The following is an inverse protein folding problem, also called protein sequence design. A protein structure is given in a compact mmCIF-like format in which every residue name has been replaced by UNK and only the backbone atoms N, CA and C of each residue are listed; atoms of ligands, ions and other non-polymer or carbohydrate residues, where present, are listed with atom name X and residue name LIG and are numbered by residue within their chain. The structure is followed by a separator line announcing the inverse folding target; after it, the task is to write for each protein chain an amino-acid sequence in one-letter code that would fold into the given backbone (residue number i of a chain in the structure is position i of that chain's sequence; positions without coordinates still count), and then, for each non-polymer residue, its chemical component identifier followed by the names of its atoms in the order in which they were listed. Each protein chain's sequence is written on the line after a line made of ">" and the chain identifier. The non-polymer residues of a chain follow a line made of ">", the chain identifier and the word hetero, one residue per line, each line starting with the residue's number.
data_IF_344491472795
#
_entry.id   IF_344491472795
#
_cell.length_a   1.000
_cell.length_b   1.000
_cell.length_c   1.000
_cell.angle_alpha   90.00
_cell.angle_beta   90.00
_cell.angle_gamma   90.00
#
_symmetry.space_group_name_H-M   'P 1'
#
loop_
_entity.id
_entity.type
_entity.pdbx_description
1 polymer ?
#
# COMPACT_ATOMS: atom_id res chain seq x y z
N UNK A 1 16.57 1.51 -2.79
CA UNK A 1 17.21 0.96 -4.29
C UNK A 1 15.93 0.16 -4.37
N UNK A 2 15.40 0.34 -6.11
CA UNK A 2 14.35 -0.77 -6.66
C UNK A 2 15.14 -2.00 -6.86
N UNK A 3 14.63 -3.25 -7.15
CA UNK A 3 15.49 -4.30 -7.35
C UNK A 3 14.87 -4.30 -8.95
N UNK A 4 14.54 -3.69 -9.71
CA UNK A 4 14.86 -3.32 -10.85
C UNK A 4 16.12 -2.67 -11.47
N UNK A 5 16.47 -1.91 -10.41
CA UNK A 5 17.67 -1.45 -10.70
C UNK A 5 18.85 -2.47 -10.23
N UNK A 6 18.97 -3.52 -9.57
CA UNK A 6 20.01 -4.37 -9.00
C UNK A 6 19.93 -5.64 -9.21
N UNK A 7 21.11 -6.19 -9.56
CA UNK A 7 21.89 -7.83 -9.50
C UNK A 7 21.69 -8.28 -8.16
N UNK A 8 22.03 -9.37 -8.35
CA UNK A 8 21.64 -10.38 -6.97
C UNK A 8 23.11 -10.43 -6.56
N UNK A 9 24.32 -10.14 -7.04
CA UNK A 9 25.84 -9.35 -6.45
C UNK A 9 25.65 -7.94 -5.57
N UNK A 10 24.62 -7.37 -6.25
CA UNK A 10 24.95 -5.70 -5.08
C UNK A 10 23.88 -6.60 -3.44
N UNK A 11 22.71 -7.01 -3.66
CA UNK A 11 21.94 -7.68 -2.80
C UNK A 11 22.93 -8.60 -1.85
N UNK A 12 23.78 -9.11 -2.17
CA UNK A 12 24.82 -9.96 -1.29
C UNK A 12 25.66 -9.20 -0.88
N UNK A 13 26.53 -7.85 -1.45
CA UNK A 13 27.18 -6.80 -0.39
C UNK A 13 26.16 -5.98 0.40
N UNK A 14 24.72 -5.86 0.02
CA UNK A 14 24.31 -5.02 1.04
C UNK A 14 23.87 -5.64 2.42
N UNK A 15 23.61 -7.48 1.91
CA UNK A 15 23.73 -8.03 3.26
C UNK A 15 24.88 -8.23 4.12
N UNK A 16 25.61 -8.21 3.50
CA UNK A 16 27.25 -7.82 4.59
C UNK A 16 26.85 -6.57 6.08
N UNK A 17 25.58 -5.55 5.59
CA UNK A 17 26.03 -4.67 6.58
C UNK A 17 24.50 -4.06 6.81
N UNK A 18 23.14 -4.77 6.57
CA UNK A 18 21.94 -5.29 6.43
C UNK A 18 21.23 -5.83 6.09
N UNK A 19 19.84 -6.32 6.64
CA UNK A 19 19.04 -7.23 6.44
C UNK A 19 17.53 -6.95 6.21
N UNK A 20 17.37 -5.64 6.07
CA UNK A 20 16.03 -5.16 6.19
C UNK A 20 15.59 -5.13 4.62
N UNK A 21 14.58 -5.09 4.19
CA UNK A 21 13.95 -4.76 3.12
C UNK A 21 12.45 -4.41 2.72
N UNK A 22 11.84 -4.21 2.08
CA UNK A 22 10.49 -2.98 1.99
C UNK A 22 9.76 -4.76 0.74
N UNK A 23 8.57 -5.14 0.92
CA UNK A 23 7.68 -5.46 0.25
C UNK A 23 6.73 -4.60 -0.13
N UNK A 24 6.57 -3.82 -1.18
CA UNK A 24 4.31 -3.10 -1.04
C UNK A 24 4.05 -4.76 -1.74
N UNK A 25 2.64 -4.02 -1.27
CA UNK A 25 1.36 -4.97 -1.48
C UNK A 25 0.46 -4.02 -2.08
N UNK A 26 -0.59 -4.64 -3.51
CA UNK A 26 -1.87 -3.79 -3.34
C UNK A 26 -2.59 -4.31 -3.48
N UNK A 27 -3.78 -3.85 -4.68
CA UNK A 27 -4.22 -4.51 -5.59
C UNK A 27 -4.78 -4.00 -7.04
N UNK A 28 -4.84 -4.65 -7.28
CA UNK A 28 -5.52 -4.57 -9.01
C UNK A 28 -7.20 -4.46 -9.19
N UNK A 29 -7.60 -2.64 -8.83
CA UNK A 29 -8.53 -3.15 -8.72
C UNK A 29 -9.40 -1.46 -9.10
N UNK A 30 -11.01 -1.53 -9.43
CA UNK A 30 -11.23 -0.13 -9.64
C UNK A 30 -11.05 0.93 -8.68
N UNK A 31 -10.67 2.40 -9.55
CA UNK A 31 -10.30 3.96 -8.49
C UNK A 31 -10.98 4.61 -8.72
N UNK A 32 -12.31 4.43 -9.45
CA UNK A 32 -13.27 5.49 -10.01
C UNK A 32 -12.41 5.94 -11.02
N UNK A 33 -12.16 6.84 -11.28
CA UNK A 33 -11.28 8.41 -12.76
C UNK A 33 -9.77 7.51 -12.49
N UNK A 34 -9.12 7.12 -11.60
CA UNK A 34 -8.13 6.94 -11.26
C UNK A 34 -7.59 5.11 -11.91
N UNK A 35 -6.20 5.49 -12.26
CA UNK A 35 -5.70 3.76 -12.35
C UNK A 35 -6.11 2.52 -12.23
N UNK A 36 -6.28 1.73 -12.59
CA UNK A 36 -6.47 0.44 -11.80
C UNK A 36 -5.21 -0.12 -10.57
N UNK A 37 -4.20 0.16 -11.25
CA UNK A 37 -3.22 0.41 -10.26
C UNK A 37 -2.87 1.01 -9.17
N UNK A 38 -3.87 2.12 -8.77
CA UNK A 38 -3.70 3.07 -7.86
C UNK A 38 -2.92 2.24 -6.67
N UNK A 39 -3.54 1.73 -6.13
CA UNK A 39 -3.10 0.71 -5.06
C UNK A 39 -1.53 0.53 -5.34
N UNK A 40 -1.08 -0.15 -6.18
CA UNK A 40 0.41 -0.65 -6.53
C UNK A 40 1.40 0.22 -6.79
N UNK A 41 0.73 1.19 -7.19
CA UNK A 41 1.31 2.48 -7.43
C UNK A 41 2.04 3.51 -5.98
N UNK A 42 1.18 3.31 -5.32
CA UNK A 42 1.02 4.12 -4.46
C UNK A 42 1.89 3.46 -2.53
N UNK A 43 1.62 1.93 -3.31
CA UNK A 43 2.36 1.37 -2.00
C UNK A 43 3.83 1.45 -2.61
N UNK A 44 4.41 0.82 -4.27
CA UNK A 44 5.64 0.64 -4.46
C UNK A 44 6.53 2.16 -4.17
N UNK A 45 5.95 3.32 -4.69
CA UNK A 45 6.62 4.00 -4.63
C UNK A 45 6.63 5.28 -3.31
N UNK A 46 5.75 5.08 -2.16
CA UNK A 46 6.27 5.17 -1.06
C UNK A 46 6.89 4.71 -0.28
N UNK A 47 7.37 3.13 -0.94
CA UNK A 47 8.03 2.81 -0.15
C UNK A 47 9.72 2.71 -0.70
N UNK A 48 9.44 3.07 -2.06
CA UNK A 48 11.08 3.47 -2.89
C UNK A 48 11.38 4.95 -2.26
N UNK A 49 10.38 5.91 -1.95
CA UNK A 49 11.04 6.80 -1.76
C UNK A 49 11.23 7.11 -0.05
N UNK A 50 10.59 6.41 0.67
CA UNK A 50 11.06 6.12 2.39
C UNK A 50 12.32 5.28 2.35
N UNK A 51 12.72 4.29 1.52
CA UNK A 51 13.95 3.54 1.65
C UNK A 51 15.25 3.93 0.73
N UNK A 52 14.81 4.89 -0.45
CA UNK A 52 15.89 5.30 -0.74
C UNK A 52 17.21 6.33 0.04
N UNK A 53 17.16 7.25 0.74
CA UNK A 53 17.97 7.43 1.57
C UNK A 53 18.59 6.69 2.24
N UNK A 54 18.00 5.51 3.19
CA UNK A 54 18.51 4.45 3.93
C UNK A 54 19.43 3.27 3.30
N UNK A 55 19.56 3.87 1.36
CA UNK A 55 19.66 2.37 1.43
C UNK A 55 19.06 0.97 1.10
N UNK A 56 18.02 1.33 1.31
CA UNK A 56 17.44 -0.35 1.97
C UNK A 56 16.78 -0.72 0.72
N UNK A 57 17.31 -2.08 -0.06
CA UNK A 57 16.14 -2.68 -1.20
C UNK A 57 14.79 -2.38 -0.99
N UNK A 58 13.91 -2.13 -2.21
CA UNK A 58 12.63 -2.48 -2.36
C UNK A 58 12.04 -3.17 -3.43
N UNK A 59 11.25 -4.27 -2.98
CA UNK A 59 10.78 -5.24 -4.13
C UNK A 59 9.63 -5.00 -4.81
N UNK A 60 9.63 -5.14 -6.17
CA UNK A 60 8.43 -4.90 -7.16
C UNK A 60 7.29 -5.00 -6.25
N UNK A 61 5.76 -4.39 -6.41
CA UNK A 61 4.72 -5.04 -5.57
C UNK A 61 3.72 -6.24 -6.13
N UNK A 62 3.33 -6.80 -5.06
CA UNK A 62 2.44 -7.36 -4.89
C UNK A 62 1.46 -6.85 -5.59
N UNK A 63 0.69 -7.17 -6.69
CA UNK A 63 -0.72 -6.45 -7.38
C UNK A 63 -1.38 -7.06 -7.36
N UNK A 64 -1.61 -8.14 -6.45
CA UNK A 64 -2.84 -9.05 -6.43
C UNK A 64 -3.32 -9.05 -5.04
N UNK A 65 -4.44 -8.37 -4.85
CA UNK A 65 -5.19 -8.31 -3.59
C UNK A 65 -6.55 -8.98 -3.07
N UNK A 66 -7.10 -8.55 -2.18
CA UNK A 66 -8.42 -9.09 -1.47
C UNK A 66 -9.60 -8.12 -1.68
N UNK A 67 -9.89 -8.26 -2.38
CA UNK A 67 -10.75 -7.20 -3.52
C UNK A 67 -12.37 -7.26 -3.27
N UNK A 68 -13.50 -6.83 -2.86
CA UNK A 68 -14.89 -6.61 -3.37
C UNK A 68 -15.68 -6.28 -4.13
N UNK A 69 -14.39 -5.64 -5.45
CA UNK A 69 -15.34 -4.61 -5.96
C UNK A 69 -15.24 -5.80 -7.71
N UNK A 70 -15.14 -6.65 -7.19
CA UNK A 70 -15.40 -7.66 -8.48
C UNK A 70 -16.32 -7.60 -9.28
N UNK A 71 -17.64 -7.04 -9.55
CA UNK A 71 -18.78 -6.58 -10.65
C UNK A 71 -17.90 -5.23 -11.89
N UNK A 72 -16.60 -4.91 -10.89
CA UNK A 72 -16.29 -3.95 -12.12
C UNK A 72 -15.32 -3.99 -12.61
N UNK A 73 -14.76 -3.96 -14.13
CA UNK A 73 -13.80 -5.10 -15.16
C UNK A 73 -12.48 -4.41 -14.83
N UNK A 74 -11.67 -5.46 -14.65
CA UNK A 74 -10.42 -5.22 -14.32
C UNK A 74 -9.92 -5.04 -12.67
N UNK A 75 -10.74 -5.84 -11.68
CA UNK A 75 -10.77 -5.80 -10.66
C UNK A 75 -10.91 -7.47 -10.15
N UNK A 76 -9.40 -8.03 -10.23
CA UNK A 76 -9.57 -9.20 -10.28
C UNK A 76 -9.51 -9.29 -8.82
N UNK A 77 -10.01 -10.55 -7.74
CA UNK A 77 -9.62 -10.66 -6.21
C UNK A 77 -8.89 -11.83 -5.71
N UNK A 78 -8.29 -11.90 -4.83
CA UNK A 78 -7.71 -13.29 -4.51
C UNK A 78 -8.47 -13.66 -2.93
N UNK A 79 -8.20 -15.06 -2.88
CA UNK A 79 -9.02 -15.24 -1.82
C UNK A 79 -8.05 -14.90 -0.23
N UNK A 80 -8.50 -14.20 0.99
CA UNK A 80 -7.39 -13.99 2.05
C UNK A 80 -6.15 -15.02 2.18
N UNK A 81 -6.98 -16.39 1.84
CA UNK A 81 -5.64 -17.26 2.69
C UNK A 81 -4.54 -17.64 1.66
N UNK A 82 -5.18 -16.96 0.27
CA UNK A 82 -4.12 -17.40 -0.68
C UNK A 82 -3.43 -16.52 -1.06
N UNK A 83 -3.56 -14.75 -0.43
CA UNK A 83 -2.44 -13.57 -0.32
C UNK A 83 -1.84 -14.14 1.32
N UNK A 84 -2.29 -14.58 1.78
CA UNK A 84 -1.43 -15.10 3.25
C UNK A 84 -0.32 -15.74 2.51
N UNK A 85 -1.21 -16.90 2.12
CA UNK A 85 0.32 -17.95 1.88
C UNK A 85 1.41 -17.56 0.51
N UNK A 86 1.11 -16.47 0.20
CA UNK A 86 1.59 -16.18 -1.33
C UNK A 86 3.06 -14.78 -0.41
N UNK A 87 2.29 -14.09 0.41
CA UNK A 87 3.40 -13.47 1.30
C UNK A 87 4.09 -14.59 2.26
N UNK A 88 3.69 -15.21 2.93
CA UNK A 88 4.46 -16.29 3.75
C UNK A 88 5.42 -16.70 2.74
N UNK A 89 5.19 -17.18 1.90
CA UNK A 89 6.04 -18.08 0.58
C UNK A 89 7.48 -16.73 0.49
N UNK A 90 7.06 -15.72 -0.04
CA UNK A 90 7.88 -14.71 -0.31
C UNK A 90 8.68 -14.20 1.04
N UNK A 91 8.11 -13.53 1.96
CA UNK A 91 8.46 -13.97 3.06
C UNK A 91 9.69 -15.04 3.63
N UNK A 92 9.32 -15.86 3.91
CA UNK A 92 10.28 -17.05 3.92
C UNK A 92 11.49 -17.21 3.27
N UNK A 93 11.57 -17.23 2.06
CA UNK A 93 12.25 -17.35 0.90
C UNK A 93 13.07 -16.05 0.96
N UNK A 94 12.93 -14.84 1.21
CA UNK A 94 13.68 -13.70 2.01
C UNK A 94 14.49 -13.82 3.24
N UNK A 95 13.81 -14.31 4.29
CA UNK A 95 14.20 -14.59 5.16
C UNK A 95 15.66 -15.73 4.68
N UNK A 96 15.01 -16.66 4.00
CA UNK A 96 16.37 -17.94 3.50
C UNK A 96 17.37 -17.77 2.97
N UNK A 97 17.41 -15.86 2.40
CA UNK A 97 18.69 -15.42 1.77
C UNK A 97 19.24 -14.46 2.67
N UNK A 98 18.84 -14.31 3.77
CA UNK A 98 19.10 -13.80 4.54
C UNK A 98 18.51 -12.17 5.23
N UNK A 99 17.65 -11.69 4.60
CA UNK A 99 16.53 -10.81 5.02
C UNK A 99 16.15 -10.80 5.64
N UNK A 100 16.91 -10.54 7.27
CA UNK A 100 16.36 -10.45 8.25
C UNK A 100 14.94 -10.03 8.92
N UNK A 101 14.71 -8.84 8.78
CA UNK A 101 14.00 -8.01 8.77
C UNK A 101 13.02 -7.87 7.33
N UNK A 102 11.60 -7.51 7.11
CA UNK A 102 10.79 -7.55 5.86
C UNK A 102 9.76 -6.57 6.47
N UNK A 103 10.00 -5.27 5.86
CA UNK A 103 8.62 -4.30 5.97
C UNK A 103 7.86 -4.28 4.83
N UNK A 104 6.64 -5.08 5.10
CA UNK A 104 5.33 -4.74 4.46
C UNK A 104 4.72 -3.75 4.37
N UNK A 105 4.18 -3.51 3.19
CA UNK A 105 3.84 -1.65 2.56
C UNK A 105 2.57 -1.90 2.17
N UNK A 106 1.02 -1.73 2.73
CA UNK A 106 -0.18 -2.30 2.11
C UNK A 106 -0.78 -0.92 1.56
N UNK A 107 -0.78 -0.75 0.74
CA UNK A 107 -1.82 0.38 -0.05
C UNK A 107 -2.83 0.00 -0.57
N UNK A 108 -3.46 -1.24 -0.07
CA UNK A 108 -4.84 -1.43 -0.16
C UNK A 108 -5.90 -1.87 0.94
N UNK A 109 -6.68 -1.93 1.81
CA UNK A 109 -7.52 -2.13 2.85
C UNK A 109 -8.19 -3.75 3.31
N UNK A 110 -8.40 -4.12 1.75
CA UNK A 110 -8.72 -5.48 1.92
C UNK A 110 -7.82 -6.60 1.95
N UNK A 111 -6.77 -6.31 2.20
CA UNK A 111 -5.12 -6.98 2.49
C UNK A 111 -5.06 -7.05 3.73
N UNK A 112 -5.46 -6.20 4.51
CA UNK A 112 -5.16 -6.32 5.86
C UNK A 112 -5.12 -7.78 7.07
N UNK A 113 -6.19 -8.45 6.75
CA UNK A 113 -6.66 -9.62 7.46
C UNK A 113 -5.16 -10.74 6.86
N UNK A 114 -4.82 -11.12 6.20
CA UNK A 114 -3.81 -11.90 5.69
C UNK A 114 -2.51 -10.99 5.82
N UNK A 115 -2.28 -9.64 6.22
CA UNK A 115 -1.50 -9.39 6.53
C UNK A 115 -1.17 -9.14 7.88
N UNK A 116 -2.13 -8.99 8.91
CA UNK A 116 -1.68 -9.40 10.56
C UNK A 116 -1.44 -10.88 10.76
N UNK A 117 -1.97 -11.96 9.63
CA UNK A 117 -2.02 -13.30 9.94
C UNK A 117 -0.69 -13.28 9.73
N UNK A 118 0.32 -12.80 8.43
CA UNK A 118 1.69 -12.85 8.04
C UNK A 118 2.75 -12.37 9.43
N UNK A 119 2.36 -11.12 10.16
CA UNK A 119 2.94 -10.82 10.84
C UNK A 119 2.75 -11.15 11.89
N UNK A 120 2.10 -11.63 12.58
CA UNK A 120 1.82 -12.78 13.66
C UNK A 120 2.90 -13.86 13.62
N UNK A 121 2.35 -14.55 12.57
CA UNK A 121 3.35 -15.73 12.10
C UNK A 121 4.99 -15.77 12.04
N UNK A 122 5.49 -14.49 11.85
CA UNK A 122 7.13 -13.66 12.02
C UNK A 122 7.65 -12.57 12.92
N UNK A 123 6.64 -13.17 14.28
CA UNK A 123 7.34 -11.99 15.18
C UNK A 123 8.29 -11.37 15.08
N UNK A 124 8.80 -10.14 15.46
CA UNK A 124 10.10 -9.22 15.08
C UNK A 124 10.36 -9.11 13.90
N UNK A 125 10.37 -10.06 13.01
CA UNK A 125 11.28 -10.48 11.25
C UNK A 125 9.99 -9.93 10.61
N UNK A 126 8.75 -9.54 10.36
CA UNK A 126 8.14 -9.04 9.62
C UNK A 126 6.90 -7.59 10.45
N UNK A 127 6.97 -6.66 9.66
CA UNK A 127 6.08 -5.71 10.39
C UNK A 127 5.21 -5.43 9.46
N UNK A 128 3.91 -5.58 9.23
CA UNK A 128 2.90 -5.05 8.57
C UNK A 128 2.43 -3.31 8.90
N UNK A 129 2.75 -2.63 7.56
CA UNK A 129 2.16 -0.97 7.76
C UNK A 129 1.46 -0.58 6.82
N UNK A 130 0.06 -0.22 6.97
CA UNK A 130 -0.92 0.14 6.49
C UNK A 130 0.00 1.84 5.74
N UNK A 131 -0.60 2.06 4.38
CA UNK A 131 0.42 3.33 3.92
C UNK A 131 -0.18 4.56 4.58
N UNK A 132 -1.99 4.07 4.82
CA UNK A 132 -2.31 5.91 5.06
C UNK A 132 -2.43 6.04 7.25
N UNK A 133 -2.32 4.96 7.21
CA UNK A 133 -2.17 4.75 8.95
C UNK A 133 -1.48 6.43 9.64
N UNK A 134 -2.63 6.28 10.92
CA UNK A 134 -1.95 7.40 11.64
C UNK A 134 -1.63 8.74 11.24
N UNK A 135 -0.70 9.36 11.30
CA UNK A 135 -0.64 11.11 10.40
C UNK A 135 -0.89 11.17 9.02
N UNK A 136 -1.20 10.40 7.89
CA UNK A 136 -1.61 10.23 6.96
C UNK A 136 -3.26 10.75 7.16
N UNK A 137 -3.64 9.23 7.92
CA UNK A 137 -5.01 9.37 7.98
C UNK A 137 -5.79 10.75 8.45
N UNK A 138 -4.81 11.55 9.89
CA UNK A 138 -5.24 12.78 10.63
C UNK A 138 -5.61 13.55 9.44
N UNK A 139 -4.75 13.64 8.35
CA UNK A 139 -4.16 14.88 7.05
C UNK A 139 -5.18 14.72 6.55
N UNK A 140 -5.37 13.90 5.85
CA UNK A 140 -6.60 13.36 5.29
C UNK A 140 -8.17 14.05 5.81
N UNK A 141 -8.55 13.32 7.02
CA UNK A 141 -9.36 13.69 7.56
C UNK A 141 -9.70 15.05 7.84
N UNK A 142 -8.42 16.00 8.47
CA UNK A 142 -8.22 17.38 8.38
C UNK A 142 -9.01 18.39 7.08
N UNK A 143 -8.29 18.09 6.24
CA UNK A 143 -8.61 18.17 4.32
C UNK A 143 -10.21 18.31 4.24
N UNK A 144 -10.61 16.84 4.12
CA UNK A 144 -11.88 16.56 3.82
C UNK A 144 -12.38 15.25 5.04
N UNK A 145 -13.15 15.38 5.52
CA UNK A 145 -13.80 14.35 6.75
C UNK A 145 -14.77 13.54 6.36
N UNK A 146 -15.02 13.51 4.33
CA UNK A 146 -15.69 12.26 3.98
C UNK A 146 -14.93 11.76 3.11
N UNK A 147 -13.46 11.65 2.61
CA UNK A 147 -12.68 11.31 2.10
C UNK A 147 -12.47 9.96 2.34
N UNK A 148 -12.53 9.23 1.59
CA UNK A 148 -12.38 7.53 1.42
C UNK A 148 -11.63 7.12 0.22
N UNK A 149 -12.20 5.61 -0.19
CA UNK A 149 -11.50 5.02 -1.57
C UNK A 149 -11.47 6.09 -2.70
N UNK A 150 -10.90 5.32 -3.45
CA UNK A 150 -10.62 6.29 -4.92
C UNK A 150 -10.88 8.27 -4.89
N UNK A 151 -10.77 8.91 -3.59
CA UNK A 151 -10.78 10.20 -3.53
C UNK A 151 -9.55 10.92 -3.52
N UNK A 152 -9.90 12.19 -3.04
CA UNK A 152 -8.45 12.89 -3.24
C UNK A 152 -7.24 12.75 -3.11
N UNK A 153 -7.58 11.54 -1.70
CA UNK A 153 -6.22 11.21 -0.93
C UNK A 153 -5.53 10.11 -1.58
N UNK A 154 -6.37 9.59 -3.13
CA UNK A 154 -5.25 8.88 -3.53
C UNK A 154 -4.96 8.86 -5.01
N UNK A 155 -5.90 10.71 -5.33
CA UNK A 155 -5.60 11.15 -6.45
C UNK A 155 -4.05 11.70 -6.87
N UNK A 156 -3.31 11.36 -7.20
CA UNK A 156 -1.81 12.05 -7.49
C UNK A 156 -1.44 11.99 -8.55
N UNK A 157 -0.36 13.18 -9.33
CA UNK A 157 0.23 12.82 -10.58
C UNK A 157 0.41 11.73 -11.21
N UNK A 158 0.83 10.72 -10.76
CA UNK A 158 1.38 9.05 -10.92
C UNK A 158 0.24 7.93 -10.88
N UNK A 159 -1.27 8.89 -10.22
CA UNK A 159 -2.58 7.78 -10.32
C UNK A 159 -3.40 8.00 -11.20
N UNK A 160 -3.10 9.30 -12.07
CA UNK A 160 -4.05 9.90 -12.68
C UNK A 160 -3.95 9.37 -14.39
N UNK A 161 -4.75 9.35 -15.08
CA UNK A 161 -4.74 8.98 -16.35
C UNK A 161 -5.30 9.99 -17.48
N UNK A 162 -4.32 10.17 -18.42
CA UNK A 162 -5.08 10.96 -19.64
C UNK A 162 -5.88 11.19 -19.97
N UNK A 163 -6.61 12.38 -20.39
CA UNK A 163 -8.15 12.23 -21.11
C UNK A 163 -9.04 12.02 -20.01
N UNK A 164 -8.72 11.74 -18.90
CA UNK A 164 -9.75 11.67 -17.99
C UNK A 164 -10.03 12.72 -17.38
N UNK A 165 -11.16 13.45 -17.31
CA UNK A 165 -11.93 14.26 -16.12
C UNK A 165 -12.56 14.19 -15.13
N UNK A 166 -12.28 14.63 -14.20
CA UNK A 166 -12.36 14.64 -12.71
C UNK A 166 -13.63 15.59 -12.89
N UNK A 167 -14.73 14.80 -11.68
CA UNK A 167 -15.87 15.76 -10.92
C UNK A 167 -15.66 16.56 -10.86
N UNK A 168 -15.90 18.08 -10.89
CA UNK A 168 -15.74 18.92 -9.90
C UNK A 168 -16.42 19.09 -8.34
N UNK A 169 -17.19 18.25 -8.08
CA UNK A 169 -18.42 18.13 -7.10
C UNK A 169 -18.48 17.20 -5.97
N UNK A 170 -17.65 17.18 -4.89
CA UNK A 170 -17.66 15.79 -3.89
C UNK A 170 -18.82 14.74 -3.92
N UNK A 171 -18.13 13.58 -3.71
CA UNK A 171 -19.23 12.99 -3.68
C UNK A 171 -19.48 12.66 -2.18
N UNK A 172 -20.90 12.29 -2.07
CA UNK A 172 -21.59 12.04 -1.24
C UNK A 172 -21.14 10.33 -0.47
N UNK A 173 -20.80 10.10 0.89
CA UNK A 173 -20.61 9.48 1.19
C UNK A 173 -21.30 8.17 1.20
N UNK A 174 -20.57 7.22 0.60
CA UNK A 174 -21.46 5.53 0.24
C UNK A 174 -21.67 4.95 1.57
N UNK A 175 -22.97 4.72 2.10
CA UNK A 175 -23.12 4.00 3.35
C UNK A 175 -22.28 2.50 3.26
N UNK A 176 -21.85 1.97 4.51
CA UNK A 176 -21.00 1.33 4.35
C UNK A 176 -21.70 0.24 5.44
N UNK A 177 -21.37 -1.69 5.48
CA UNK A 177 -20.73 -2.04 4.68
C UNK A 177 -21.55 -1.95 3.22
N UNK A 178 -20.97 -2.43 2.18
CA UNK A 178 -21.38 -2.45 1.12
C UNK A 178 -22.46 -3.51 0.77
N UNK A 179 -23.16 -3.89 0.14
CA UNK A 179 -23.96 -5.23 -0.37
C UNK A 179 -23.18 -6.45 -0.61
N UNK A 180 -23.36 -7.51 -0.42
CA UNK A 180 -22.44 -8.28 -0.22
C UNK A 180 -22.66 -8.86 -1.95
N UNK A 181 -23.99 -8.51 -2.60
CA UNK A 181 -24.28 -8.83 -3.92
C UNK A 181 -23.12 -8.76 -4.80
N UNK A 182 -21.97 -8.19 -5.73
CA UNK A 182 -21.53 -7.49 -6.23
C UNK A 182 -22.08 -6.61 -7.04
N UNK A 183 -23.15 -7.00 -7.88
CA UNK A 183 -24.10 -6.18 -8.33
C UNK A 183 -24.75 -5.17 -8.25
N UNK A 184 -25.30 -5.18 -6.70
CA UNK A 184 -25.80 -4.46 -5.97
C UNK A 184 -24.87 -3.39 -5.10
N UNK A 185 -23.51 -3.92 -4.62
CA UNK A 185 -22.20 -3.21 -4.48
C UNK A 185 -21.99 -2.14 -5.47
N UNK A 186 -22.08 -2.66 -6.68
CA UNK A 186 -21.79 -1.39 -8.05
C UNK A 186 -22.67 -0.50 -7.72
N UNK A 187 -24.11 -1.10 -7.53
CA UNK A 187 -25.22 0.09 -7.86
C UNK A 187 -24.70 0.77 -6.49
N UNK A 188 -24.46 0.86 -5.30
CA UNK A 188 -24.53 1.71 -4.49
C UNK A 188 -23.04 2.41 -4.22
N UNK A 189 -22.39 1.93 -4.97
CA UNK A 189 -20.90 2.71 -4.92
C UNK A 189 -20.95 3.42 -6.23
N UNK A 190 -21.60 3.29 -7.44
CA UNK A 190 -21.79 4.28 -8.66
C UNK A 190 -20.69 3.71 -9.78
N UNK A 191 -19.86 5.19 -9.39
CA UNK A 191 -18.70 5.00 -10.00
C UNK A 191 -17.22 4.69 -9.61
N UNK A 192 -17.77 4.31 -8.39
CA UNK A 192 -16.68 3.31 -7.58
C UNK A 192 -15.88 4.61 -6.63
N UNK A 193 -16.18 5.35 -6.54
CA UNK A 193 -15.57 5.89 -5.38
C UNK A 193 -16.68 6.36 -4.01
N UNK A 194 -15.96 6.31 -2.83
CA UNK A 194 -16.87 5.96 -1.35
C UNK A 194 -17.32 6.88 -0.76
N UNK A 195 -16.66 8.37 -1.10
CA UNK A 195 -17.18 9.78 -0.79
C UNK A 195 -15.53 10.84 -0.93
N UNK A 196 -16.15 11.88 -0.51
CA UNK A 196 -15.41 13.14 -0.66
C UNK A 196 -14.96 14.00 -1.95
N UNK A 197 -14.02 14.69 -1.75
CA UNK A 197 -13.35 15.16 -2.98
C UNK A 197 -12.84 14.41 -4.11
N UNK A 198 -12.60 14.46 -5.27
CA UNK A 198 -12.36 14.11 -6.27
C UNK A 198 -10.56 14.07 -6.58
N UNK A 199 -10.63 15.76 -5.98
CA UNK A 199 -8.70 16.30 -6.40
C UNK A 199 -8.74 17.17 -5.06
N UNK A 200 -7.69 17.89 -5.06
CA UNK A 200 -7.60 18.81 -4.03
C UNK A 200 -6.02 19.88 -5.11
N UNK A 201 -5.84 20.59 -4.18
CA UNK A 201 -4.64 21.73 -4.86
C UNK A 201 -3.02 20.58 -4.30
N UNK A 202 -2.07 20.56 -5.30
CA UNK A 202 -1.08 20.01 -5.20
C UNK A 202 -0.61 20.10 -3.91
N UNK A 203 0.01 21.00 -3.46
CA UNK A 203 0.19 21.48 -1.53
C UNK A 203 -0.32 20.50 -0.72
N UNK A 204 -1.97 20.11 -0.92
CA UNK A 204 -2.87 19.32 0.23
C UNK A 204 -2.24 17.75 -0.46
N UNK A 205 -1.82 17.49 -1.49
CA UNK A 205 -1.54 16.06 -2.17
C UNK A 205 -0.34 15.89 -1.62
N UNK A 206 0.81 17.17 -1.69
CA UNK A 206 2.34 16.90 -0.91
C UNK A 206 2.30 16.77 0.45
N UNK A 207 1.13 17.62 0.94
CA UNK A 207 1.49 17.43 2.79
C UNK A 207 0.95 15.66 2.87
N UNK A 208 -0.16 15.42 2.57
CA UNK A 208 -0.73 13.71 2.79
C UNK A 208 0.43 12.79 1.99
N UNK A 209 1.33 12.96 0.92
CA UNK A 209 2.24 11.99 0.58
C UNK A 209 3.59 11.79 1.50
N UNK A 210 3.84 13.60 1.82
CA UNK A 210 5.31 13.71 2.95
C UNK A 210 5.12 13.14 3.61
N UNK A 211 3.46 12.85 4.75
CA UNK A 211 3.44 12.28 5.94
C UNK A 211 3.81 10.76 5.53
N UNK A 212 2.83 10.28 4.48
CA UNK A 212 3.18 8.97 4.33
C UNK A 212 4.26 7.72 4.07
N UNK A 213 5.31 8.64 3.46
CA UNK A 213 6.65 8.45 2.93
C UNK A 213 7.25 8.82 4.27
N UNK A 214 7.23 9.84 5.15
CA UNK A 214 7.39 9.58 6.56
C UNK A 214 7.28 8.96 7.66
N UNK A 215 6.19 8.32 7.74
CA UNK A 215 5.40 6.84 8.63
C UNK A 215 6.39 5.90 8.21
N UNK A 216 6.64 5.56 6.81
CA UNK A 216 7.58 4.02 6.25
C UNK A 216 9.16 4.41 6.81
N UNK A 217 9.47 5.68 6.73
CA UNK A 217 10.71 5.57 7.14
C UNK A 217 10.87 5.47 8.23
N UNK A 218 10.66 6.39 9.25
CA UNK A 218 10.54 5.98 10.40
C UNK A 218 10.04 4.97 10.75
N UNK A 219 9.27 4.00 10.87
CA UNK A 219 9.11 2.39 10.80
C UNK A 219 10.45 1.90 10.53
N UNK A 220 11.14 2.37 9.48
CA UNK A 220 13.02 1.65 9.00
C UNK A 220 13.84 1.96 9.69
N UNK A 221 13.59 2.96 9.96
CA UNK A 221 14.52 4.25 11.08
C UNK A 221 15.02 3.05 12.65
N UNK A 222 13.47 3.26 13.20
CA UNK A 222 12.92 2.49 14.01
C UNK A 222 13.00 1.29 15.00
N UNK A 223 13.44 0.50 13.56
CA UNK A 223 13.66 -1.05 13.55
C UNK A 223 14.86 -1.44 13.87
N UNK A 224 14.83 -2.05 15.37
CA UNK A 224 16.00 -2.65 15.82
C UNK A 224 16.17 -4.29 15.42
N UNK A 225 17.40 -4.52 15.43
CA UNK A 225 17.76 -5.76 15.47
C UNK A 225 17.34 -6.72 15.85
N UNK A 226 16.53 -7.70 15.60
CA UNK A 226 16.06 -9.15 16.63
C UNK A 226 17.15 -9.24 16.97
N UNK A 227 18.12 -9.16 18.27
CA UNK A 227 19.40 -9.70 18.58
C UNK A 227 20.35 -8.94 19.10
N UNK A 228 20.37 -7.16 19.06
CA UNK A 228 20.90 -6.28 20.09
C UNK A 228 20.92 -6.46 21.39
N UNK A 229 20.58 -7.22 22.16
CA UNK A 229 20.80 -7.64 23.57
C UNK A 229 22.50 -7.51 24.10
N UNK A 230 22.79 -6.39 24.64
CA UNK A 230 23.87 -6.41 25.48
C UNK A 230 24.56 -7.58 26.02
N UNK A 231 25.25 -8.56 25.46
CA UNK A 231 26.26 -9.61 26.60
C UNK A 231 26.86 -8.48 27.61
#
# INVERSE_FOLDING_TARGET
>A
MRFRDLNWMQLESYLESDDRIVLPVGSTEQHAYLSLETDNILAERASAEAAEPLGIPVLPAIAYGVTGFTAYPGSPTLQESTLAAVLSDVVGSLQGQGFGRVLVVNGHGGNTGAGREVEAGSPGSVLWHELWDGRPDEIAAEIDPDYDHASWSENFPWTRLAGVELPGEAKEPVPLPLPAEPSAARRAAGDGSFGGLYQRPQQDERRLWEAAVQAIRTRLEDWDAPGGGSG
#
